data_IF_848167974369
#
_entry.id   IF_848167974369
#
_cell.length_a   1.000
_cell.length_b   1.000
_cell.length_c   1.000
_cell.angle_alpha   90.00
_cell.angle_beta   90.00
_cell.angle_gamma   90.00
#
_symmetry.space_group_name_H-M   'P 1'
#
loop_
_entity.id
_entity.type
_entity.pdbx_description
1 polymer ?
#
# COMPACT_ATOMS: atom_id res chain seq x y z
N UNK A 1 -19.76 29.15 -4.28
CA UNK A 1 -19.62 28.13 -4.02
C UNK A 1 -18.05 27.52 -4.39
N UNK A 2 -17.01 27.24 -3.53
CA UNK A 2 -16.36 26.46 -3.35
C UNK A 2 -15.88 25.40 -3.93
N UNK A 3 -15.32 24.95 -5.31
CA UNK A 3 -15.16 23.92 -5.83
C UNK A 3 -14.20 23.22 -5.20
N UNK A 4 -14.60 22.13 -4.73
CA UNK A 4 -14.12 20.53 -3.81
C UNK A 4 -13.05 19.86 -4.66
N UNK A 5 -13.34 19.73 -5.88
CA UNK A 5 -12.67 19.10 -7.02
C UNK A 5 -12.01 19.98 -7.96
N UNK A 6 -11.03 19.81 -8.72
CA UNK A 6 -10.59 20.78 -9.47
C UNK A 6 -9.85 19.53 -10.26
N UNK A 7 -10.13 19.11 -11.44
CA UNK A 7 -9.46 18.64 -12.84
C UNK A 7 -8.53 19.40 -14.07
N UNK A 8 -7.50 18.92 -14.02
CA UNK A 8 -6.48 19.56 -14.69
C UNK A 8 -5.98 18.81 -15.84
N UNK A 9 -6.86 18.93 -17.41
CA UNK A 9 -6.52 18.39 -17.92
C UNK A 9 -4.58 18.52 -18.23
N UNK A 10 -3.91 17.92 -18.84
CA UNK A 10 -2.20 17.96 -19.52
C UNK A 10 -2.30 17.43 -20.53
N UNK A 11 -1.63 18.16 -21.53
CA UNK A 11 -1.47 17.43 -22.97
C UNK A 11 0.22 17.51 -22.72
N UNK A 12 0.76 15.86 -22.36
CA UNK A 12 1.76 15.80 -22.85
C UNK A 12 2.41 15.20 -24.23
N UNK A 13 2.95 15.76 -24.89
CA UNK A 13 3.57 15.70 -26.40
C UNK A 13 4.04 14.08 -25.82
N UNK A 14 3.91 13.45 -26.98
CA UNK A 14 5.19 12.08 -27.09
C UNK A 14 6.28 12.48 -27.15
N UNK A 15 7.56 11.91 -27.08
CA UNK A 15 9.48 11.90 -27.41
C UNK A 15 9.22 11.39 -28.38
N UNK A 16 8.67 12.17 -29.71
CA UNK A 16 9.27 11.78 -31.30
C UNK A 16 10.54 12.71 -31.62
N UNK A 17 10.75 13.44 -30.56
CA UNK A 17 12.00 14.68 -30.91
C UNK A 17 13.02 14.13 -30.66
N UNK A 18 14.40 13.82 -31.39
CA UNK A 18 15.52 13.22 -31.30
C UNK A 18 16.27 14.73 -31.11
N UNK A 19 15.97 15.66 -31.24
CA UNK A 19 16.55 17.52 -31.43
C UNK A 19 16.38 17.73 -30.17
N UNK A 20 15.79 17.28 -29.04
CA UNK A 20 15.81 18.23 -27.32
C UNK A 20 16.23 17.54 -26.18
N UNK A 21 17.95 17.86 -25.80
CA UNK A 21 18.46 17.09 -25.13
C UNK A 21 17.96 17.58 -23.95
N UNK A 22 17.50 18.06 -23.36
CA UNK A 22 16.94 18.69 -22.00
C UNK A 22 15.79 18.85 -21.83
N UNK A 23 14.61 18.28 -22.15
CA UNK A 23 13.75 18.64 -21.35
C UNK A 23 12.68 17.16 -20.47
N UNK A 24 13.25 17.92 -19.21
CA UNK A 24 12.79 17.99 -18.09
C UNK A 24 11.63 17.47 -17.92
N UNK A 25 10.15 16.68 -17.98
CA UNK A 25 9.06 16.64 -18.14
C UNK A 25 8.76 16.36 -16.57
N UNK A 26 8.14 17.18 -15.95
CA UNK A 26 7.57 17.31 -14.54
C UNK A 26 5.91 17.22 -15.06
N UNK A 27 5.69 16.39 -14.88
CA UNK A 27 4.15 15.73 -14.79
C UNK A 27 3.39 16.30 -13.46
N UNK A 28 2.95 17.35 -13.43
CA UNK A 28 2.53 17.91 -11.43
C UNK A 28 2.25 17.33 -10.92
N UNK A 29 2.54 18.09 -9.47
CA UNK A 29 2.27 16.85 -8.40
C UNK A 29 0.49 16.50 -7.98
N UNK A 30 0.85 14.47 -8.30
CA UNK A 30 0.02 14.03 -8.26
C UNK A 30 -0.67 13.92 -6.41
N UNK A 31 -1.99 14.08 -6.23
CA UNK A 31 -2.29 13.84 -4.45
C UNK A 31 -3.13 12.87 -4.78
N UNK A 32 -2.88 11.84 -4.38
CA UNK A 32 -3.84 10.79 -3.78
C UNK A 32 -4.70 10.83 -2.39
N UNK A 33 -5.69 11.11 -2.29
CA UNK A 33 -6.19 10.78 -1.46
C UNK A 33 -7.10 9.84 -0.67
N UNK A 34 -6.96 8.85 0.10
CA UNK A 34 -7.87 7.98 0.99
C UNK A 34 -8.49 8.37 1.91
N UNK A 35 -10.22 8.33 2.30
CA UNK A 35 -10.76 8.43 3.26
C UNK A 35 -10.23 10.19 4.12
N UNK A 36 -10.04 10.85 3.27
CA UNK A 36 -9.68 12.43 3.57
C UNK A 36 -8.22 12.32 4.12
N UNK A 37 -7.30 11.84 4.18
CA UNK A 37 -6.46 11.63 3.83
C UNK A 37 -5.54 11.82 2.60
N UNK A 38 -4.91 12.83 2.18
CA UNK A 38 -4.40 13.04 1.48
C UNK A 38 -2.32 13.23 0.87
N UNK A 39 -1.85 12.72 0.39
CA UNK A 39 -0.44 12.58 0.29
C UNK A 39 -0.01 12.95 -1.14
N UNK A 40 1.08 13.63 -1.21
CA UNK A 40 1.75 13.51 -2.60
C UNK A 40 2.49 12.16 -3.49
N UNK A 41 2.16 12.09 -4.39
CA UNK A 41 2.74 10.70 -5.18
C UNK A 41 3.87 11.18 -5.95
N UNK A 42 4.94 10.69 -5.71
CA UNK A 42 6.42 10.58 -6.56
C UNK A 42 6.24 9.90 -7.59
N UNK A 43 5.84 9.74 -8.78
CA UNK A 43 6.28 8.68 -9.72
C UNK A 43 7.57 7.80 -9.65
N UNK A 44 7.41 7.14 -9.58
CA UNK A 44 8.76 5.72 -9.72
C UNK A 44 8.49 5.21 -10.77
N UNK A 45 9.20 4.52 -11.23
CA UNK A 45 8.76 3.50 -12.11
C UNK A 45 8.83 2.34 -11.58
N UNK A 46 7.51 1.29 -11.57
CA UNK A 46 7.11 0.34 -11.12
C UNK A 46 7.61 -1.09 -11.65
N UNK A 47 8.47 -1.58 -10.88
CA UNK A 47 8.69 -2.52 -11.77
C UNK A 47 7.64 -3.90 -11.82
N UNK A 48 7.24 -3.90 -10.46
CA UNK A 48 5.78 -4.85 -10.24
C UNK A 48 4.56 -4.50 -11.15
N UNK A 49 4.67 -3.41 -11.76
CA UNK A 49 3.65 -3.08 -12.84
C UNK A 49 3.99 -3.95 -14.10
N UNK A 50 5.24 -3.70 -14.43
CA UNK A 50 5.31 -4.57 -15.51
C UNK A 50 5.26 -5.93 -15.32
N UNK A 51 5.84 -6.77 -14.07
CA UNK A 51 5.77 -8.03 -13.87
C UNK A 51 4.40 -8.49 -13.91
N UNK A 52 3.30 -7.77 -13.73
CA UNK A 52 2.46 -8.26 -13.64
C UNK A 52 1.81 -7.90 -14.76
N UNK A 53 1.61 -7.18 -16.11
CA UNK A 53 1.25 -7.33 -17.40
C UNK A 53 2.22 -8.28 -18.14
N UNK A 54 3.55 -8.96 -17.95
CA UNK A 54 4.34 -9.86 -18.37
C UNK A 54 3.70 -11.11 -17.91
N UNK A 55 2.81 -11.37 -16.53
CA UNK A 55 2.36 -12.48 -15.92
C UNK A 55 0.89 -12.31 -17.18
N UNK A 56 -0.04 -11.53 -17.10
CA UNK A 56 -1.47 -11.18 -17.87
C UNK A 56 -1.36 -11.89 -19.20
N UNK A 57 0.50 -11.24 -19.72
CA UNK A 57 0.28 -11.88 -21.61
C UNK A 57 1.14 -13.68 -21.16
N UNK A 58 1.12 -13.35 -20.33
CA UNK A 58 2.15 -15.39 -20.18
C UNK A 58 0.82 -15.99 -20.07
N UNK A 59 -0.30 -15.94 -19.67
CA UNK A 59 -1.61 -16.67 -19.25
C UNK A 59 -2.44 -16.67 -20.56
N UNK A 60 -2.19 -15.50 -21.03
CA UNK A 60 -3.12 -15.45 -22.47
C UNK A 60 -2.41 -16.40 -23.43
N UNK A 61 -1.00 -16.52 -23.39
CA UNK A 61 -0.32 -17.36 -24.19
C UNK A 61 0.15 -18.85 -23.84
N UNK A 62 0.25 -19.25 -22.46
CA UNK A 62 0.59 -20.45 -22.05
C UNK A 62 -0.44 -21.47 -21.78
N UNK A 63 -2.14 -21.24 -21.96
CA UNK A 63 -2.86 -22.28 -22.09
C UNK A 63 -3.01 -23.06 -21.25
N UNK A 64 -3.36 -23.44 -20.26
CA UNK A 64 -3.84 -24.79 -19.49
C UNK A 64 -2.51 -25.29 -18.79
N UNK A 65 -1.41 -24.72 -17.88
CA UNK A 65 -0.12 -25.65 -17.70
C UNK A 65 -0.09 -24.72 -16.60
N UNK A 66 -0.90 -23.26 -16.59
CA UNK A 66 -0.55 -22.53 -15.29
C UNK A 66 -1.85 -22.26 -14.69
N UNK A 67 -1.41 -22.61 -12.96
CA UNK A 67 -2.66 -22.07 -12.20
C UNK A 67 -2.77 -20.88 -11.92
N UNK A 68 -3.63 -20.11 -12.04
CA UNK A 68 -3.82 -18.68 -12.47
C UNK A 68 -4.42 -18.15 -10.70
N UNK A 69 -4.97 -19.49 -10.03
CA UNK A 69 -4.92 -19.30 -8.74
C UNK A 69 -4.10 -18.74 -7.82
N UNK A 70 -2.80 -19.38 -7.99
CA UNK A 70 -1.61 -19.83 -7.30
C UNK A 70 -0.93 -18.09 -7.41
N UNK A 71 -0.80 -17.79 -8.54
CA UNK A 71 -0.21 -16.37 -9.06
C UNK A 71 -1.23 -15.24 -8.71
N UNK A 72 -0.67 -14.33 -7.80
CA UNK A 72 -0.31 -12.92 -7.07
C UNK A 72 0.17 -12.23 -7.74
N UNK A 73 0.09 -10.82 -8.06
CA UNK A 73 0.58 -9.03 -7.92
C UNK A 73 -0.15 -8.58 -6.89
N UNK A 74 1.30 -7.58 -6.95
CA UNK A 74 0.97 -6.63 -6.00
C UNK A 74 0.48 -6.92 -4.57
N UNK A 75 1.14 -8.35 -4.09
CA UNK A 75 1.68 -8.61 -2.89
C UNK A 75 2.32 -7.96 -1.53
N UNK A 76 1.19 -7.72 -0.85
CA UNK A 76 1.97 -7.19 0.57
C UNK A 76 2.71 -8.04 1.67
N UNK A 77 3.25 -7.63 2.37
CA UNK A 77 3.78 -8.29 3.89
C UNK A 77 2.88 -7.64 4.85
N UNK A 78 2.78 -8.56 6.05
CA UNK A 78 1.90 -8.15 7.41
C UNK A 78 3.28 -7.78 8.10
N UNK A 79 2.76 -6.86 8.74
CA UNK A 79 3.54 -5.80 9.73
C UNK A 79 2.90 -5.90 11.12
N UNK A 80 3.12 -5.99 11.97
CA UNK A 80 2.41 -5.84 13.53
C UNK A 80 3.26 -5.35 14.08
N UNK A 81 2.89 -3.94 15.48
CA UNK A 81 3.38 -3.73 16.14
C UNK A 81 2.53 -3.39 18.00
N UNK A 82 3.29 -3.25 18.26
CA UNK A 82 2.56 -3.23 20.17
C UNK A 82 2.48 -1.61 20.16
N UNK A 83 0.89 -2.00 20.76
CA UNK A 83 0.97 -0.69 21.95
C UNK A 83 0.64 -1.26 22.94
N UNK A 84 1.09 -0.26 24.50
CA UNK A 84 0.53 -0.93 25.89
C UNK A 84 -0.33 0.07 26.37
N UNK A 85 -1.29 -0.45 26.85
CA UNK A 85 -1.94 0.90 27.54
C UNK A 85 -1.55 1.80 28.56
N UNK A 86 -1.81 2.77 29.00
CA UNK A 86 -1.49 3.40 29.51
C UNK A 86 -0.07 4.19 28.94
N UNK A 87 0.38 4.34 28.06
CA UNK A 87 1.25 5.10 27.01
C UNK A 87 2.57 4.43 28.11
N UNK A 88 2.73 2.94 28.29
CA UNK A 88 4.00 2.75 28.61
C UNK A 88 4.88 2.63 27.72
N UNK A 89 4.27 1.52 26.27
CA UNK A 89 5.49 1.76 25.26
C UNK A 89 4.05 2.06 23.84
N UNK A 90 4.37 2.83 22.41
CA UNK A 90 4.03 2.75 21.73
C UNK A 90 4.98 2.69 20.36
N UNK A 91 5.12 1.05 20.10
CA UNK A 91 6.25 0.71 18.72
C UNK A 91 5.53 1.18 17.38
N UNK A 92 3.95 1.71 17.47
CA UNK A 92 3.55 1.81 15.94
C UNK A 92 3.63 2.98 15.86
N UNK A 93 4.27 4.25 16.85
CA UNK A 93 4.25 5.50 16.26
C UNK A 93 6.01 5.94 15.83
N UNK A 94 6.70 5.55 15.34
CA UNK A 94 8.23 5.98 15.72
C UNK A 94 8.60 6.82 16.36
N UNK A 95 7.59 7.55 17.22
CA UNK A 95 7.97 8.00 18.06
C UNK A 95 8.42 7.38 19.60
N UNK A 96 8.86 6.54 18.98
CA UNK A 96 8.89 5.80 20.34
C UNK A 96 9.17 6.06 21.63
N UNK A 97 8.94 4.78 22.70
CA UNK A 97 9.29 5.82 23.88
C UNK A 97 10.38 6.63 24.46
N UNK A 98 9.97 7.53 24.97
CA UNK A 98 11.26 8.68 25.13
C UNK A 98 12.23 7.80 25.77
N UNK A 99 13.49 7.82 25.33
CA UNK A 99 14.72 8.19 25.72
C UNK A 99 15.40 6.98 26.85
N UNK A 100 14.25 6.45 27.02
CA UNK A 100 14.71 5.34 28.04
C UNK A 100 14.79 4.02 28.08
N UNK A 101 14.11 3.67 27.10
CA UNK A 101 13.72 2.08 26.82
C UNK A 101 13.65 2.37 24.92
N UNK A 102 14.69 2.29 24.00
CA UNK A 102 14.39 1.80 22.62
C UNK A 102 14.84 0.78 22.49
N UNK A 103 15.29 -0.56 23.44
CA UNK A 103 15.04 -1.94 23.48
C UNK A 103 13.20 -2.47 23.49
N UNK A 104 12.68 -1.59 23.71
CA UNK A 104 11.27 -2.16 24.13
C UNK A 104 10.28 -3.00 23.19
N UNK A 105 10.82 -2.06 21.23
CA UNK A 105 10.13 -2.25 20.42
C UNK A 105 11.26 -3.31 19.44
N UNK A 106 10.70 -4.39 18.84
CA UNK A 106 11.60 -4.99 18.30
C UNK A 106 12.56 -4.81 16.85
N UNK A 107 13.06 -5.14 16.19
CA UNK A 107 13.83 -4.40 14.69
C UNK A 107 12.61 -4.47 13.63
N UNK A 108 11.75 -5.66 13.73
CA UNK A 108 10.96 -5.60 13.05
C UNK A 108 9.45 -4.86 12.80
N UNK A 109 9.34 -4.29 14.40
CA UNK A 109 8.71 -2.94 14.62
C UNK A 109 9.31 -1.87 14.14
N UNK A 110 10.27 -1.61 13.94
CA UNK A 110 10.81 -0.31 13.75
C UNK A 110 11.12 0.00 12.19
N UNK A 111 11.37 -1.76 11.20
CA UNK A 111 11.45 -1.52 10.18
C UNK A 111 9.66 -1.46 9.61
N UNK A 112 8.57 -1.69 10.32
CA UNK A 112 7.44 -1.52 9.86
C UNK A 112 7.36 0.10 10.38
N UNK A 113 7.79 0.57 11.27
CA UNK A 113 7.14 1.89 11.30
C UNK A 113 8.68 2.95 10.27
N UNK A 114 9.46 2.41 10.04
CA UNK A 114 10.06 2.84 8.80
C UNK A 114 9.54 3.01 6.89
N UNK A 115 8.79 1.85 7.16
CA UNK A 115 7.98 1.60 5.86
C UNK A 115 6.72 2.78 6.15
N UNK A 116 6.37 2.61 7.11
CA UNK A 116 4.88 3.48 7.31
C UNK A 116 5.34 4.54 7.03
N UNK A 117 6.48 5.10 7.34
CA UNK A 117 6.79 6.75 7.58
C UNK A 117 7.05 6.85 5.64
N UNK A 118 7.45 5.59 5.52
CA UNK A 118 7.77 5.80 3.49
C UNK A 118 6.73 5.54 2.42
N UNK A 119 5.10 5.29 3.71
CA UNK A 119 4.36 5.70 2.92
C UNK A 119 3.44 4.02 2.25
N UNK A 120 4.53 3.37 2.61
CA UNK A 120 4.77 2.16 2.08
C UNK A 120 3.19 0.77 2.83
N UNK A 121 2.93 1.49 4.05
CA UNK A 121 1.85 0.27 4.67
C UNK A 121 0.28 1.33 4.70
N UNK A 122 -0.35 -0.18 4.41
CA UNK A 122 -1.99 0.17 5.02
C UNK A 122 -2.52 -0.38 5.78
N UNK A 123 -2.67 0.64 6.88
CA UNK A 123 -3.09 -0.23 8.49
C UNK A 123 -4.72 -0.87 7.94
N UNK A 124 -4.68 -2.17 8.83
CA UNK A 124 -5.51 -2.47 8.36
C UNK A 124 -7.14 -2.62 9.54
N UNK A 125 -6.08 -2.70 10.99
CA UNK A 125 -6.92 -2.08 11.98
C UNK A 125 -5.76 -2.50 13.34
N UNK A 126 -6.76 -2.65 14.08
CA UNK A 126 -6.09 -2.94 15.84
C UNK A 126 -6.90 -4.39 16.38
N UNK A 127 -6.21 -4.90 17.46
CA UNK A 127 -6.99 -6.38 18.15
C UNK A 127 -6.00 -6.33 19.20
N UNK A 128 -6.53 -7.04 20.49
CA UNK A 128 -6.10 -7.10 21.51
C UNK A 128 -5.44 -8.11 21.61
N UNK A 129 -4.06 -8.02 21.89
CA UNK A 129 -3.21 -9.31 21.66
C UNK A 129 -3.12 -10.07 23.31
N UNK A 130 -3.24 -9.18 24.46
CA UNK A 130 -2.97 -9.51 25.68
C UNK A 130 -3.94 -9.00 26.49
N UNK A 131 -4.45 -9.78 27.22
CA UNK A 131 -5.82 -9.63 28.55
C UNK A 131 -5.55 -10.17 29.75
N UNK A 132 -5.54 -9.19 30.47
CA UNK A 132 -5.01 -9.04 32.43
C UNK A 132 -6.90 -9.01 32.91
N UNK A 133 -7.41 -9.85 33.36
CA UNK A 133 -8.53 -10.14 34.28
C UNK A 133 -10.06 -9.42 33.26
N UNK A 134 -9.76 -9.84 31.91
CA UNK A 134 -10.57 -9.11 30.93
C UNK A 134 -10.67 -7.90 30.06
N UNK A 135 -9.35 -7.16 31.06
CA UNK A 135 -9.10 -5.70 30.31
C UNK A 135 -7.36 -5.60 29.29
N UNK A 136 -7.97 -5.50 28.18
CA UNK A 136 -7.18 -5.50 27.11
C UNK A 136 -5.50 -4.79 27.41
N UNK A 137 -4.36 -5.35 27.74
CA UNK A 137 -3.06 -4.70 28.43
C UNK A 137 -2.47 -4.17 27.30
N UNK A 138 -2.33 -5.40 26.50
CA UNK A 138 -1.28 -4.82 25.22
C UNK A 138 -2.79 -5.15 23.71
N UNK A 139 -2.64 -4.18 23.11
CA UNK A 139 -3.04 -4.06 21.67
C UNK A 139 -2.36 -4.09 20.64
N UNK A 140 -2.10 -4.55 19.59
CA UNK A 140 -0.93 -4.76 18.13
C UNK A 140 -2.32 -4.29 16.76
N UNK A 141 -1.52 -3.20 16.56
CA UNK A 141 -2.06 -2.51 14.96
C UNK A 141 -1.44 -3.56 14.12
N UNK A 142 -2.29 -3.62 13.03
CA UNK A 142 -1.72 -4.91 11.60
C UNK A 142 -1.82 -3.95 10.93
N UNK A 143 -0.59 -3.89 10.10
CA UNK A 143 -0.59 -3.54 8.68
C UNK A 143 -0.27 -4.33 7.42
N UNK A 144 -0.40 -3.87 6.13
CA UNK A 144 0.44 -4.17 4.98
C UNK A 144 1.49 -3.41 4.41
N UNK A 145 2.20 -4.13 4.56
CA UNK A 145 3.27 -2.84 3.85
C UNK A 145 3.52 -3.81 2.34
N UNK A 146 4.15 -3.15 1.18
CA UNK A 146 4.00 -3.24 0.28
C UNK A 146 5.77 -2.86 -0.47
N UNK A 147 6.04 -3.12 -1.86
CA UNK A 147 7.44 -2.63 -2.05
C UNK A 147 7.26 -1.29 -2.44
N UNK A 148 6.26 -0.79 -3.30
CA UNK A 148 6.35 0.70 -3.73
C UNK A 148 4.95 1.15 -3.08
N UNK A 149 5.10 2.51 -3.40
CA UNK A 149 3.42 3.43 -2.70
C UNK A 149 2.25 2.97 -4.34
N UNK A 150 3.03 3.26 -5.04
CA UNK A 150 1.99 2.46 -6.36
C UNK A 150 1.50 0.95 -5.95
N UNK A 151 1.99 0.33 -5.42
CA UNK A 151 1.11 -0.92 -5.04
C UNK A 151 0.42 -1.16 -3.88
N UNK A 152 0.35 -0.21 -2.67
CA UNK A 152 -0.38 0.12 -1.77
C UNK A 152 -1.60 0.70 -2.43
N UNK A 153 -1.27 1.91 -3.34
CA UNK A 153 -2.53 2.48 -3.87
C UNK A 153 -3.44 1.76 -4.64
N UNK A 154 -2.40 1.10 -5.49
CA UNK A 154 -3.68 -0.07 -6.83
C UNK A 154 -4.04 -0.99 -5.73
N UNK A 155 -3.52 -1.57 -4.36
CA UNK A 155 -4.59 -2.66 -3.40
C UNK A 155 -5.15 -1.83 -2.73
N UNK A 156 -5.21 -0.45 -2.25
CA UNK A 156 -6.44 0.35 -1.28
C UNK A 156 -7.49 0.45 -2.69
N UNK A 157 -7.57 0.73 -3.69
CA UNK A 157 -8.38 1.34 -4.77
C UNK A 157 -8.78 0.50 -5.79
N UNK A 158 -7.95 -1.28 -5.74
CA UNK A 158 -8.68 -1.80 -6.20
C UNK A 158 -9.33 -3.22 -5.40
N UNK A 159 -9.16 -3.23 -4.27
CA UNK A 159 -10.27 -4.29 -3.23
C UNK A 159 -11.37 -3.48 -3.43
N UNK A 160 -11.18 -1.71 -3.03
CA UNK A 160 -12.72 -1.28 -3.10
C UNK A 160 -13.20 -1.56 -4.57
N UNK A 161 -12.83 -1.82 -5.71
CA UNK A 161 -13.62 -1.80 -6.69
C UNK A 161 -14.13 -3.18 -6.94
N UNK A 162 -13.58 -3.96 -6.48
CA UNK A 162 -13.82 -5.81 -6.85
C UNK A 162 -14.26 -5.78 -5.57
N UNK A 163 -14.70 -5.31 -4.31
CA UNK A 163 -15.48 -5.71 -2.90
C UNK A 163 -14.54 -7.08 -2.40
N UNK A 164 -12.79 -6.62 -2.13
CA UNK A 164 -12.09 -7.70 -1.45
C UNK A 164 -12.00 -7.13 -0.09
N UNK A 165 -12.03 -7.90 1.15
CA UNK A 165 -11.55 -6.95 2.43
C UNK A 165 -10.12 -7.43 2.69
N UNK A 166 -9.74 -6.79 3.45
CA UNK A 166 -8.55 -6.92 3.76
C UNK A 166 -8.60 -8.00 5.03
N UNK A 167 -9.84 -7.72 5.37
CA UNK A 167 -10.02 -9.20 7.30
C UNK A 167 -9.47 -8.54 8.22
N UNK A 168 -9.96 -9.80 9.17
CA UNK A 168 -9.68 -8.91 10.24
C UNK A 168 -8.45 -8.35 10.82
N UNK A 169 -8.25 -7.87 11.60
CA UNK A 169 -6.77 -6.90 11.66
C UNK A 169 -5.84 -8.67 12.50
N UNK A 170 -6.49 -9.16 12.94
CA UNK A 170 -5.99 -10.74 13.33
C UNK A 170 -5.56 -11.64 12.64
N UNK A 171 -6.11 -11.54 11.63
CA UNK A 171 -6.68 -12.64 10.17
C UNK A 171 -6.43 -12.61 8.89
N UNK A 172 -6.06 -11.07 8.88
CA UNK A 172 -5.70 -10.24 7.45
C UNK A 172 -5.11 -11.23 6.58
N UNK A 173 -5.15 -10.47 5.45
CA UNK A 173 -4.51 -11.02 4.29
C UNK A 173 -3.84 -10.08 3.24
N UNK A 174 -2.30 -10.04 3.64
CA UNK A 174 -1.59 -8.82 2.41
C UNK A 174 -1.24 -9.62 1.43
N UNK A 175 -1.88 -10.92 1.11
CA UNK A 175 -2.09 -11.39 -0.80
C UNK A 175 -2.52 -10.57 -1.47
N UNK A 176 -1.76 -10.59 -2.53
CA UNK A 176 -2.04 -9.44 -4.11
C UNK A 176 -3.85 -10.23 -4.55
N UNK A 177 -3.60 -9.72 -5.67
CA UNK A 177 -4.62 -10.33 -6.37
C UNK A 177 -4.43 -11.00 -7.22
N UNK A 178 -5.12 -12.14 -7.38
CA UNK A 178 -5.09 -12.97 -8.47
C UNK A 178 -5.22 -12.76 -9.97
N UNK A 179 -5.01 -13.47 -10.89
CA UNK A 179 -5.10 -12.66 -12.31
C UNK A 179 -6.14 -12.54 -12.96
N UNK A 180 -7.34 -12.73 -12.54
CA UNK A 180 -8.72 -12.45 -12.61
C UNK A 180 -9.18 -11.64 -11.86
N UNK A 181 -8.84 -11.15 -10.25
CA UNK A 181 -9.43 -10.29 -10.03
C UNK A 181 -8.85 -9.06 -10.57
N UNK A 182 -6.79 -9.03 -10.99
CA UNK A 182 -6.81 -8.08 -11.51
C UNK A 182 -6.97 -7.47 -13.29
N UNK A 183 -7.50 -8.66 -13.44
CA UNK A 183 -8.48 -7.97 -14.82
C UNK A 183 -9.92 -7.86 -14.50
N UNK A 184 -10.27 -7.75 -13.52
CA UNK A 184 -11.83 -6.93 -13.29
C UNK A 184 -11.73 -5.57 -12.93
N UNK A 185 -10.10 -5.04 -12.68
CA UNK A 185 -9.72 -3.65 -12.11
C UNK A 185 -9.77 -2.90 -13.10
N UNK A 186 -10.58 -1.61 -13.23
CA UNK A 186 -10.60 -0.68 -13.83
C UNK A 186 -9.86 0.43 -13.38
N UNK A 187 -8.32 0.24 -14.29
CA UNK A 187 -7.68 1.21 -13.82
C UNK A 187 -7.82 3.07 -14.17
N UNK A 188 -8.70 3.07 -15.06
CA UNK A 188 -9.16 3.97 -15.67
C UNK A 188 -10.12 5.06 -14.72
N UNK A 189 -9.79 4.36 -13.55
CA UNK A 189 -11.30 4.96 -12.32
C UNK A 189 -10.20 5.45 -10.87
N UNK A 190 -8.87 4.67 -11.21
CA UNK A 190 -7.75 4.77 -10.85
C UNK A 190 -7.53 6.19 -9.96
N UNK A 191 -6.88 7.15 -8.96
CA UNK A 191 -6.03 7.63 -8.87
C UNK A 191 -4.78 7.37 -8.49
N UNK A 192 -3.63 7.72 -9.42
CA UNK A 192 -1.89 7.23 -9.68
C UNK A 192 -1.07 8.68 -8.98
#
# INVERSE_FOLDING_TARGET
>A
GACKVSQRVYSCPLPDDPASTDKQYVCGNDVYCLNGNCEQIEREASTEFKDALVALHSIGDAGKQFDPNNLTVFSGERGTCNKKIFGASNCCSGKGVPLLTPWLCSSAEKQLDEKDDKGLCHKVGSYCSDKVLGICVTSKDAYCCFGSKLSRILQEQGRQQINKPWGKPKDETCKGFTIEEFQRLDLSKMDF
#
